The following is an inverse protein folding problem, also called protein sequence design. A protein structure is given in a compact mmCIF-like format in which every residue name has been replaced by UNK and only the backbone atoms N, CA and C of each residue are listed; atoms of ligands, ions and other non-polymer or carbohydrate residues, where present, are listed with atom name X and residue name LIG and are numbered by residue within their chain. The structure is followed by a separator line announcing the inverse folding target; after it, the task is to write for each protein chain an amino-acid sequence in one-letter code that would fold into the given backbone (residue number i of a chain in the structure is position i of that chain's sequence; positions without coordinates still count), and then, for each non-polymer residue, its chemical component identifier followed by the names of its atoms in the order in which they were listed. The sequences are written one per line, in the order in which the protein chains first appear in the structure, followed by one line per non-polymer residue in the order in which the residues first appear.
data_IF_706731455096
#
_entry.id   IF_706731455096
#
_cell.length_a   1.000
_cell.length_b   1.000
_cell.length_c   1.000
_cell.angle_alpha   90.00
_cell.angle_beta   90.00
_cell.angle_gamma   90.00
#
_symmetry.space_group_name_H-M   'P 1'
#
loop_
_entity.id
_entity.type
_entity.pdbx_description
1 polymer ?
#
# COMPACT_ATOMS: atom_id res chain seq x y z
N UNK A 1 -1.78 -26.45 -23.27
CA UNK A 1 -1.12 -26.05 -22.23
C UNK A 1 -1.81 -24.50 -21.97
N UNK A 2 -2.77 -24.59 -20.66
CA UNK A 2 -2.94 -23.02 -20.35
C UNK A 2 -1.96 -22.01 -19.82
N UNK A 3 -2.01 -20.59 -20.62
CA UNK A 3 -1.42 -19.74 -19.91
C UNK A 3 -1.58 -19.04 -19.11
N UNK A 4 -1.19 -19.39 -18.02
CA UNK A 4 -1.89 -18.28 -16.47
C UNK A 4 -1.24 -16.98 -16.88
N UNK A 5 -2.71 -16.59 -16.66
CA UNK A 5 -2.39 -14.68 -16.80
C UNK A 5 -1.34 -14.54 -15.59
N UNK A 6 -0.18 -13.51 -15.81
CA UNK A 6 0.39 -12.60 -14.64
C UNK A 6 -0.38 -11.59 -14.09
N UNK A 7 -1.80 -11.58 -14.35
CA UNK A 7 -2.53 -11.11 -13.26
C UNK A 7 -4.18 -12.10 -12.95
N UNK A 8 -3.79 -12.25 -11.82
CA UNK A 8 -5.02 -13.25 -11.53
C UNK A 8 -5.05 -13.11 -10.09
N UNK A 9 -5.86 -14.33 -9.61
CA UNK A 9 -5.94 -14.11 -7.74
C UNK A 9 -7.40 -13.07 -7.46
N UNK A 10 -7.21 -13.09 -6.67
CA UNK A 10 -8.24 -11.77 -5.59
C UNK A 10 -7.20 -10.45 -5.22
N UNK A 11 -7.70 -8.99 -6.12
CA UNK A 11 -7.08 -8.05 -6.05
C UNK A 11 -7.43 -7.18 -5.02
N UNK A 12 -6.60 -6.87 -4.13
CA UNK A 12 -7.28 -5.64 -3.30
C UNK A 12 -6.95 -4.42 -3.30
N UNK A 13 -7.39 -3.66 -3.77
CA UNK A 13 -7.78 -2.13 -3.54
C UNK A 13 -7.55 -1.49 -1.81
N UNK A 14 -5.99 -1.11 -1.73
CA UNK A 14 -5.87 -0.87 -0.07
C UNK A 14 -6.60 0.33 0.07
N UNK A 15 -6.92 0.57 0.96
CA UNK A 15 -6.99 2.34 2.11
C UNK A 15 -5.45 2.64 2.19
N UNK A 16 -4.91 3.53 2.57
CA UNK A 16 -3.81 4.32 3.21
C UNK A 16 -4.11 5.07 4.38
N UNK A 17 -4.12 4.39 5.51
CA UNK A 17 -4.62 4.78 6.49
C UNK A 17 -4.08 6.17 6.88
N UNK A 18 -4.46 6.91 7.56
CA UNK A 18 -4.16 7.99 8.01
C UNK A 18 -4.20 8.58 9.46
N UNK A 19 -3.68 9.08 10.51
CA UNK A 19 -3.45 9.43 11.99
C UNK A 19 -4.91 10.80 11.67
N UNK A 20 -5.53 11.54 12.90
CA UNK A 20 -5.78 12.32 13.16
C UNK A 20 -5.50 13.48 12.69
N UNK A 21 -4.06 13.89 12.15
CA UNK A 21 -3.52 15.27 11.50
C UNK A 21 -3.07 15.14 10.16
N UNK A 22 -3.64 14.13 9.75
CA UNK A 22 -4.01 13.78 8.03
C UNK A 22 -2.89 12.93 7.91
N UNK A 23 -1.81 12.61 8.76
CA UNK A 23 -0.50 12.26 7.98
C UNK A 23 -0.61 10.62 7.70
N UNK A 24 0.08 10.09 6.97
CA UNK A 24 -0.14 8.70 6.18
C UNK A 24 0.93 8.22 7.83
N UNK A 25 -0.30 7.00 8.45
CA UNK A 25 0.23 6.03 9.54
C UNK A 25 0.11 4.90 8.72
N UNK A 26 2.19 4.95 9.09
CA UNK A 26 2.97 3.67 8.72
C UNK A 26 2.51 2.76 9.70
N UNK A 27 2.60 2.77 10.90
CA UNK A 27 2.23 1.42 12.01
C UNK A 27 1.01 1.19 11.62
N UNK A 28 -0.19 1.18 11.00
CA UNK A 28 -1.55 1.11 10.84
C UNK A 28 -1.40 0.89 9.57
N UNK A 29 -0.57 1.21 8.69
CA UNK A 29 -0.21 0.54 6.93
C UNK A 29 0.43 -0.60 7.35
N UNK A 30 1.66 -0.53 7.94
CA UNK A 30 2.08 -1.84 8.11
C UNK A 30 1.09 -2.86 9.00
N UNK A 31 0.29 -2.68 9.65
CA UNK A 31 -0.34 -3.93 10.11
C UNK A 31 -1.84 -4.18 9.65
N UNK A 32 -2.52 -3.09 8.61
CA UNK A 32 -3.31 -3.35 7.28
C UNK A 32 -2.61 -4.59 6.44
N UNK A 33 -1.35 -4.05 5.93
CA UNK A 33 -1.03 -4.85 5.04
C UNK A 33 -0.34 -6.57 5.27
N UNK A 34 0.08 -6.67 6.90
CA UNK A 34 -0.02 -8.09 6.86
C UNK A 34 -1.29 -8.82 7.29
N UNK A 35 -2.16 -8.05 7.73
CA UNK A 35 -3.63 -8.57 7.91
C UNK A 35 -4.02 -9.30 6.23
N UNK A 36 -3.98 -7.79 5.37
CA UNK A 36 -4.30 -8.90 3.91
C UNK A 36 -3.46 -9.74 3.38
N UNK A 37 -2.16 -9.80 3.94
CA UNK A 37 -0.97 -11.04 3.25
C UNK A 37 -1.98 -12.23 4.37
N UNK A 38 -1.92 -12.22 5.30
CA UNK A 38 -2.58 -13.17 6.52
C UNK A 38 -3.53 -13.50 5.43
N UNK A 39 -4.73 -12.99 5.05
CA UNK A 39 -5.68 -13.60 4.18
C UNK A 39 -5.66 -13.99 3.21
N UNK A 40 -4.55 -14.05 2.55
CA UNK A 40 -3.86 -14.80 1.36
C UNK A 40 -4.50 -14.18 0.28
N UNK A 41 -4.83 -12.56 -0.03
CA UNK A 41 -4.56 -11.83 -1.10
C UNK A 41 -3.64 -12.20 -2.02
N UNK A 42 -3.59 -12.30 -3.13
CA UNK A 42 -3.06 -12.62 -4.52
C UNK A 42 -2.36 -11.04 -4.95
N UNK A 43 -3.01 -9.81 -4.93
CA UNK A 43 -2.30 -8.95 -5.29
C UNK A 43 -3.04 -7.68 -4.17
N UNK A 44 -2.01 -6.26 -3.66
CA UNK A 44 -2.10 -5.47 -3.05
C UNK A 44 -2.18 -4.45 -3.60
N UNK A 45 -3.45 -3.71 -4.20
CA UNK A 45 -3.13 -1.94 -4.55
C UNK A 45 -2.86 -1.27 -3.76
N UNK A 46 -2.05 -0.83 -3.62
CA UNK A 46 -1.52 0.37 -2.94
C UNK A 46 -1.60 2.09 -3.90
N UNK A 47 -2.25 3.16 -3.25
CA UNK A 47 -2.23 4.38 -3.08
C UNK A 47 -3.08 4.31 -4.78
N UNK A 48 -4.74 3.64 -4.67
CA UNK A 48 -4.93 3.67 -5.83
C UNK A 48 -6.43 4.98 -5.24
N UNK A 49 -7.23 4.96 -6.59
CA UNK A 49 -8.54 6.03 -6.00
C UNK A 49 -8.40 5.72 -4.65
N UNK A 50 -8.68 4.27 -4.15
CA UNK A 50 -9.70 4.09 -2.71
C UNK A 50 -8.14 4.21 -1.47
N UNK A 51 -7.21 4.18 -1.97
CA UNK A 51 -6.05 4.58 -1.14
C UNK A 51 -5.59 6.13 -1.57
N UNK A 52 -6.45 7.40 -1.63
CA UNK A 52 -6.18 8.24 -1.95
C UNK A 52 -5.06 8.87 -2.28
N UNK A 53 -4.79 8.45 -3.35
CA UNK A 53 -3.80 8.72 -4.36
C UNK A 53 -3.72 10.42 -4.79
N UNK A 54 -4.60 10.81 -5.08
CA UNK A 54 -4.78 11.95 -5.74
C UNK A 54 -4.30 13.23 -4.33
N UNK A 55 -4.78 12.68 -3.16
CA UNK A 55 -4.64 13.33 -1.76
C UNK A 55 -3.04 13.79 -1.29
N UNK A 56 -2.44 12.84 -2.06
CA UNK A 56 -0.89 12.50 -1.71
C UNK A 56 0.45 13.53 -2.25
N UNK A 57 1.17 14.18 -1.71
CA UNK A 57 1.93 14.82 -2.32
C UNK A 57 3.37 13.73 -2.94
N UNK A 58 3.77 13.91 -4.01
CA UNK A 58 5.31 13.04 -4.82
C UNK A 58 5.89 12.73 -3.58
N UNK A 59 6.23 13.68 -2.44
CA UNK A 59 6.87 12.93 -1.38
C UNK A 59 6.47 11.87 -0.44
N UNK A 60 4.91 11.88 -0.18
CA UNK A 60 4.51 10.71 0.76
C UNK A 60 4.23 9.48 -0.45
N UNK A 61 3.67 9.95 -1.40
CA UNK A 61 3.59 8.68 -2.64
C UNK A 61 4.83 7.98 -2.96
N UNK A 62 6.31 8.94 -2.54
CA UNK A 62 7.50 8.10 -2.80
C UNK A 62 8.04 7.11 -1.81
N UNK A 63 7.45 7.88 -0.47
CA UNK A 63 7.68 7.13 0.75
C UNK A 63 6.90 6.12 1.37
N UNK A 64 5.93 5.35 0.77
CA UNK A 64 4.57 4.59 0.47
C UNK A 64 5.49 3.48 -0.53
N UNK A 65 5.66 3.95 -1.51
CA UNK A 65 6.33 3.02 -2.57
C UNK A 65 7.97 2.72 -1.97
N UNK A 66 8.73 3.16 -1.31
CA UNK A 66 10.03 3.12 -1.30
C UNK A 66 9.62 2.03 0.70
N UNK A 67 8.73 1.78 1.42
CA UNK A 67 8.41 1.10 2.29
C UNK A 67 9.24 2.10 3.91
N UNK A 68 8.91 3.42 4.19
CA UNK A 68 8.81 4.23 4.60
C UNK A 68 9.91 5.57 4.34
N UNK A 69 9.91 6.27 5.38
CA UNK A 69 11.36 6.98 5.17
C UNK A 69 12.80 6.72 5.32
N UNK A 70 13.40 6.95 4.35
CA UNK A 70 14.92 6.59 4.45
C UNK A 70 15.84 7.96 5.28
N UNK A 71 15.81 7.65 6.78
CA UNK A 71 17.13 8.15 7.35
C UNK A 71 17.96 7.44 6.65
N UNK A 72 18.81 8.93 6.52
CA UNK A 72 20.19 8.47 5.67
C UNK A 72 21.04 7.40 6.82
N UNK A 73 21.52 6.74 5.34
CA UNK A 73 21.99 4.72 6.04
C UNK A 73 21.33 4.22 6.13
N UNK A 74 21.52 2.63 4.93
CA UNK A 74 22.26 2.24 4.30
C UNK A 74 21.90 1.46 2.69
#
# INVERSE_FOLDING_TARGET
MTVQSQFAGVWCPSITPMDNDGKVDLNGLSQHLKRLTEANIDVILLMGSIGEFASFTLEERLMLIRGGPRDGVR
#
